data_IF_002389466172
#
_entry.id   IF_002389466172
#
_cell.length_a   1.000
_cell.length_b   1.000
_cell.length_c   1.000
_cell.angle_alpha   90.00
_cell.angle_beta   90.00
_cell.angle_gamma   90.00
#
_symmetry.space_group_name_H-M   'P 1'
#
loop_
_entity.id
_entity.type
_entity.pdbx_description
1 polymer ?
#
# COMPACT_ATOMS: atom_id res chain seq x y z
N UNK A 1 38.62 -40.34 -48.96
CA UNK A 1 38.96 -38.81 -48.29
C UNK A 1 37.57 -38.30 -47.80
N UNK A 2 37.94 -37.55 -46.79
CA UNK A 2 37.04 -36.99 -45.75
C UNK A 2 35.30 -36.81 -45.97
N UNK A 3 34.33 -37.34 -45.36
CA UNK A 3 32.86 -36.70 -45.48
C UNK A 3 33.15 -35.54 -44.26
N UNK A 4 32.28 -33.84 -44.67
CA UNK A 4 32.26 -33.02 -44.44
C UNK A 4 31.03 -32.87 -43.52
N UNK A 5 30.76 -33.15 -41.84
CA UNK A 5 29.54 -33.48 -41.49
C UNK A 5 29.54 -31.66 -41.49
N UNK A 6 27.88 -31.30 -41.05
CA UNK A 6 27.63 -30.02 -40.99
C UNK A 6 26.28 -30.47 -40.18
N UNK A 7 26.98 -30.39 -38.67
CA UNK A 7 25.47 -30.33 -37.90
C UNK A 7 25.24 -29.15 -37.19
N UNK A 8 23.83 -28.53 -37.98
CA UNK A 8 23.15 -27.54 -37.32
C UNK A 8 22.59 -27.74 -36.18
N UNK A 9 23.14 -27.41 -34.82
CA UNK A 9 22.30 -27.71 -33.67
C UNK A 9 20.96 -26.57 -33.59
N UNK A 10 19.99 -27.16 -33.64
CA UNK A 10 18.59 -26.25 -33.62
C UNK A 10 18.89 -25.83 -31.80
N UNK A 11 19.26 -24.65 -31.55
CA UNK A 11 19.49 -24.17 -29.69
C UNK A 11 17.59 -23.85 -29.79
N UNK A 12 16.60 -24.47 -28.95
CA UNK A 12 15.78 -24.49 -28.62
C UNK A 12 15.69 -23.33 -27.53
N UNK A 13 15.30 -22.21 -28.23
CA UNK A 13 14.52 -21.20 -27.23
C UNK A 13 13.53 -21.13 -26.22
N UNK A 14 13.83 -21.59 -24.99
CA UNK A 14 12.44 -22.08 -23.97
C UNK A 14 12.29 -20.51 -23.88
N UNK A 15 11.52 -20.01 -24.06
CA UNK A 15 10.95 -18.73 -23.60
C UNK A 15 10.15 -18.89 -22.17
N UNK A 16 10.76 -19.55 -21.08
CA UNK A 16 10.08 -19.37 -19.80
C UNK A 16 10.33 -17.97 -19.18
N UNK A 17 8.14 -17.82 -19.75
CA UNK A 17 8.34 -16.61 -19.22
C UNK A 17 7.85 -16.82 -17.61
N UNK A 18 8.66 -16.55 -16.94
CA UNK A 18 8.12 -16.42 -15.38
C UNK A 18 7.18 -15.58 -15.21
N UNK A 19 5.46 -15.82 -14.69
CA UNK A 19 4.71 -14.88 -14.29
C UNK A 19 4.82 -15.22 -12.88
N UNK A 20 5.54 -14.22 -12.80
CA UNK A 20 5.32 -13.54 -11.28
C UNK A 20 4.38 -13.15 -11.22
N UNK A 21 3.49 -14.46 -9.86
CA UNK A 21 2.77 -14.53 -9.18
C UNK A 21 2.70 -13.53 -8.30
N UNK A 22 2.55 -12.45 -7.91
CA UNK A 22 2.65 -11.95 -6.85
C UNK A 22 0.90 -12.09 -5.63
N UNK A 23 1.49 -13.33 -5.05
CA UNK A 23 0.84 -14.20 -4.18
C UNK A 23 0.55 -12.31 -2.91
N UNK A 24 -0.98 -11.82 -3.77
CA UNK A 24 -1.41 -10.94 -2.48
C UNK A 24 -1.95 -11.26 -1.12
N UNK A 25 -1.52 -11.07 -0.31
CA UNK A 25 -1.99 -11.84 1.38
C UNK A 25 -2.96 -11.75 1.47
N UNK A 26 -3.41 -12.88 2.03
CA UNK A 26 -4.75 -13.10 2.45
C UNK A 26 -5.31 -12.30 3.41
N UNK A 27 -3.94 -11.50 4.39
CA UNK A 27 -4.42 -11.25 5.62
C UNK A 27 -2.97 -10.21 6.01
N UNK A 28 -3.05 -9.18 6.25
CA UNK A 28 -2.25 -8.23 6.32
C UNK A 28 -2.01 -7.29 7.85
N UNK A 29 -0.35 -7.58 7.51
CA UNK A 29 -0.12 -7.08 9.01
C UNK A 29 0.38 -5.32 8.51
N UNK A 30 0.62 -4.26 9.26
CA UNK A 30 1.37 -3.16 8.89
C UNK A 30 2.75 -3.08 8.29
N UNK A 31 3.34 -4.25 8.86
CA UNK A 31 4.70 -4.81 8.68
C UNK A 31 5.11 -5.20 7.14
N UNK A 32 3.89 -5.84 6.70
CA UNK A 32 4.16 -6.18 5.47
C UNK A 32 2.93 -5.58 4.29
N UNK A 33 2.29 -4.73 4.56
CA UNK A 33 1.25 -3.75 3.89
C UNK A 33 2.29 -2.63 2.98
N UNK A 34 2.16 -2.89 1.52
CA UNK A 34 2.94 -1.61 1.21
C UNK A 34 2.91 -0.23 1.03
N UNK A 35 3.58 0.75 0.99
CA UNK A 35 4.18 1.70 1.02
C UNK A 35 3.38 2.81 -0.08
N UNK A 36 2.36 3.43 -0.77
CA UNK A 36 1.78 3.41 -1.89
C UNK A 36 2.54 4.90 -2.30
N UNK A 37 3.56 5.35 -1.64
CA UNK A 37 4.52 6.45 -2.38
C UNK A 37 5.65 5.97 -2.72
N UNK A 38 6.08 4.40 -2.32
CA UNK A 38 7.67 4.13 -2.87
C UNK A 38 7.17 2.10 -3.24
N UNK A 39 5.86 1.48 -2.90
CA UNK A 39 5.62 0.53 -3.83
C UNK A 39 4.54 0.69 -4.33
N UNK A 40 4.31 1.42 -5.02
CA UNK A 40 2.74 2.19 -5.55
C UNK A 40 1.88 0.62 -6.51
N UNK A 41 2.91 -0.07 -7.31
CA UNK A 41 2.29 -1.13 -8.30
C UNK A 41 2.23 -2.54 -7.36
N UNK A 42 2.61 -2.46 -6.05
CA UNK A 42 2.17 -3.75 -4.81
C UNK A 42 0.56 -2.71 -3.89
N UNK A 43 0.46 -1.83 -3.73
CA UNK A 43 -0.44 -0.88 -3.59
C UNK A 43 -1.76 -1.61 -4.33
N UNK A 44 -1.62 -1.97 -5.95
CA UNK A 44 -2.58 -1.74 -7.02
C UNK A 44 -2.68 -0.48 -7.52
N UNK A 45 -1.31 0.32 -7.82
CA UNK A 45 -1.43 1.64 -8.29
C UNK A 45 -0.24 1.50 -9.47
N UNK A 46 -0.19 2.66 -10.43
CA UNK A 46 0.41 2.39 -11.85
C UNK A 46 1.37 3.61 -11.97
N UNK A 47 1.41 4.87 -10.41
CA UNK A 47 1.94 5.41 -9.68
C UNK A 47 1.95 6.07 -8.47
N UNK A 48 2.75 6.45 -7.93
CA UNK A 48 2.90 7.27 -6.80
C UNK A 48 1.86 7.84 -6.23
N UNK A 49 1.27 7.09 -4.90
CA UNK A 49 -0.14 7.71 -4.78
C UNK A 49 -0.59 7.87 -3.01
N UNK A 50 -1.60 8.64 -2.61
CA UNK A 50 -1.97 8.64 -0.88
C UNK A 50 -2.91 7.65 -0.73
N UNK A 51 -3.33 6.68 -1.75
CA UNK A 51 -4.38 5.26 -1.73
C UNK A 51 -3.25 4.09 -1.96
N UNK A 52 -3.44 3.29 -0.90
CA UNK A 52 -2.89 1.82 -0.90
C UNK A 52 -4.56 0.94 -1.14
N UNK A 53 -4.57 0.31 -1.99
CA UNK A 53 -5.33 -1.27 -1.93
C UNK A 53 -5.25 -2.00 -2.95
N UNK A 54 -4.00 -3.11 -2.56
CA UNK A 54 -3.45 -4.31 -2.89
C UNK A 54 -4.17 -4.79 -2.68
N UNK A 55 -5.60 -5.17 -2.49
CA UNK A 55 -6.81 -6.32 -2.66
C UNK A 55 -7.32 -5.49 -3.67
N UNK A 56 -7.44 -4.59 -4.83
CA UNK A 56 -8.32 -4.44 -5.47
C UNK A 56 -9.64 -3.94 -5.28
N UNK A 57 -10.14 -3.52 -3.84
CA UNK A 57 -11.30 -3.01 -3.79
C UNK A 57 -12.17 -1.99 -4.24
N UNK A 58 -11.34 -1.02 -4.68
CA UNK A 58 -11.87 -0.32 -5.68
C UNK A 58 -11.12 -0.36 -7.20
N UNK A 59 -11.85 0.04 -8.05
CA UNK A 59 -11.63 -0.10 -9.29
C UNK A 59 -10.72 1.77 -9.59
N UNK A 60 -10.02 0.76 -10.78
CA UNK A 60 -8.78 2.12 -11.00
C UNK A 60 -9.32 3.22 -10.98
N UNK A 61 -10.56 3.46 -11.45
CA UNK A 61 -11.08 4.67 -11.58
C UNK A 61 -10.95 5.77 -9.92
N UNK A 62 -12.19 5.11 -9.41
CA UNK A 62 -12.31 5.11 -8.07
C UNK A 62 -11.25 5.67 -7.08
N UNK A 63 -10.40 4.67 -7.10
CA UNK A 63 -9.01 5.00 -6.53
C UNK A 63 -7.79 6.18 -7.14
N UNK A 64 -8.12 6.22 -8.22
CA UNK A 64 -7.50 7.65 -9.17
C UNK A 64 -8.06 9.02 -8.64
N UNK A 65 -9.37 8.56 -8.54
CA UNK A 65 -10.31 9.48 -7.88
C UNK A 65 -10.28 10.22 -6.57
N UNK A 66 -10.02 9.24 -5.36
CA UNK A 66 -9.22 9.25 -4.49
C UNK A 66 -8.60 9.88 -4.09
N UNK A 67 -7.34 9.40 -5.03
CA UNK A 67 -6.09 10.14 -4.96
C UNK A 67 -5.77 11.44 -5.27
N UNK A 68 -6.88 11.75 -5.89
CA UNK A 68 -6.59 13.35 -6.57
C UNK A 68 -7.23 13.98 -5.59
N UNK A 69 -8.17 13.35 -5.02
CA UNK A 69 -9.09 14.10 -3.43
C UNK A 69 -8.04 14.47 -2.90
N UNK A 70 -7.44 13.49 -2.03
CA UNK A 70 -6.43 13.37 -1.04
C UNK A 70 -5.29 14.27 -1.60
N UNK A 71 -4.75 14.63 -2.66
CA UNK A 71 -3.62 15.54 -3.16
C UNK A 71 -3.94 16.78 -3.24
N UNK A 72 -5.55 17.07 -2.97
CA UNK A 72 -6.27 18.37 -3.16
C UNK A 72 -6.21 18.85 -1.57
N UNK A 73 -6.37 18.41 -0.65
CA UNK A 73 -6.40 18.25 0.58
C UNK A 73 -4.72 18.70 0.87
N UNK A 74 -3.97 18.08 0.25
CA UNK A 74 -2.14 18.96 0.38
C UNK A 74 -2.24 20.09 -0.05
N UNK A 75 -2.63 20.33 -1.11
CA UNK A 75 -2.25 21.48 -1.76
C UNK A 75 -3.42 23.04 -1.25
N UNK A 76 -4.99 22.33 -0.51
CA UNK A 76 -5.40 23.41 -0.59
C UNK A 76 -5.80 23.64 1.08
N UNK A 77 -5.01 22.59 2.04
CA UNK A 77 -4.89 23.13 3.53
C UNK A 77 -3.42 23.76 3.35
N UNK A 78 -3.57 24.87 4.42
CA UNK A 78 -2.16 24.99 5.32
C UNK A 78 -1.21 24.42 5.92
N UNK A 79 -0.25 24.58 5.29
CA UNK A 79 0.81 23.77 6.57
C UNK A 79 0.76 24.24 7.92
N UNK A 80 0.26 22.84 8.88
CA UNK A 80 0.42 23.11 10.15
C UNK A 80 1.26 23.34 10.99
N UNK A 81 2.06 23.22 10.68
CA UNK A 81 3.85 23.01 11.51
C UNK A 81 4.08 24.22 11.48
N UNK A 82 5.38 24.76 12.59
CA UNK A 82 5.77 26.03 13.17
C UNK A 82 6.24 26.80 11.45
N UNK A 83 6.61 27.51 11.85
CA UNK A 83 6.41 28.71 10.27
C UNK A 83 7.98 28.38 9.76
N UNK A 84 8.58 28.05 10.69
CA UNK A 84 10.47 27.65 10.39
C UNK A 84 10.24 26.34 8.86
N UNK A 85 9.45 25.12 9.79
CA UNK A 85 9.52 24.14 8.74
C UNK A 85 8.05 24.28 7.69
N UNK A 86 7.57 25.27 7.33
CA UNK A 86 6.45 25.64 6.71
C UNK A 86 7.25 26.72 5.89
N UNK A 87 8.35 27.21 6.15
CA UNK A 87 9.36 27.83 5.00
C UNK A 87 9.87 27.09 4.21
N UNK A 88 10.50 26.01 4.88
CA UNK A 88 11.02 25.26 3.90
C UNK A 88 10.82 24.03 2.98
N UNK A 89 9.12 23.54 3.65
CA UNK A 89 8.05 22.33 3.00
C UNK A 89 6.81 23.31 3.00
N UNK A 90 6.35 23.61 1.79
CA UNK A 90 4.71 24.48 1.84
C UNK A 90 3.80 22.90 1.57
N UNK A 91 3.94 22.27 2.61
CA UNK A 91 2.96 20.68 2.26
C UNK A 91 1.85 21.39 3.90
N UNK A 92 0.31 21.22 2.92
CA UNK A 92 -0.93 21.05 3.77
C UNK A 92 -0.46 19.96 4.41
N UNK A 93 -1.70 19.76 5.13
CA UNK A 93 -2.13 17.95 5.59
C UNK A 93 -2.19 17.38 4.74
N UNK A 94 -1.95 15.92 4.85
CA UNK A 94 -1.68 14.67 4.11
C UNK A 94 -2.25 14.07 4.71
N UNK A 95 -3.63 13.49 4.42
CA UNK A 95 -4.37 12.35 4.29
C UNK A 95 -4.25 11.15 3.38
N UNK A 96 -3.83 9.95 4.02
CA UNK A 96 -3.75 9.10 3.36
C UNK A 96 -4.51 7.49 3.63
N UNK A 97 -4.79 6.82 2.48
CA UNK A 97 -5.98 5.50 2.69
C UNK A 97 -4.98 4.00 2.49
N UNK A 98 -5.62 3.30 3.50
CA UNK A 98 -5.15 1.81 3.41
C UNK A 98 -6.86 1.18 3.19
N UNK A 99 -6.64 0.48 2.06
CA UNK A 99 -7.64 -0.15 1.98
C UNK A 99 -7.23 -1.77 2.15
N UNK A 100 -8.02 -2.47 3.07
CA UNK A 100 -7.19 -3.59 3.15
C UNK A 100 -8.48 -4.73 3.18
N UNK A 101 -8.29 -5.83 2.38
CA UNK A 101 -9.60 -7.06 2.23
C UNK A 101 -9.78 -7.19 4.38
N UNK A 102 -8.66 -7.45 4.65
CA UNK A 102 -8.84 -8.62 6.00
C UNK A 102 -7.36 -8.09 6.50
N UNK A 103 -7.44 -7.74 7.95
CA UNK A 103 -6.43 -8.50 8.78
C UNK A 103 -5.92 -9.22 9.11
N UNK A 104 -4.54 -9.35 9.65
CA UNK A 104 -3.80 -10.41 10.66
C UNK A 104 -3.98 -10.07 12.09
N UNK A 105 -5.26 -10.13 13.00
CA UNK A 105 -5.58 -9.99 14.13
C UNK A 105 -4.84 -11.34 14.95
N UNK A 106 -3.44 -11.04 15.82
CA UNK A 106 -3.44 -12.25 16.67
C UNK A 106 -4.74 -12.39 17.79
N UNK A 107 -4.70 -13.75 18.23
CA UNK A 107 -5.62 -14.07 18.97
C UNK A 107 -5.35 -14.60 20.11
N UNK A 108 -5.71 -13.56 21.48
CA UNK A 108 -5.02 -13.00 22.33
C UNK A 108 -5.99 -14.29 23.78
N UNK A 109 -6.77 -14.70 23.30
CA UNK A 109 -7.60 -15.95 23.92
C UNK A 109 -8.42 -17.03 23.35
N UNK A 110 -8.94 -17.73 24.43
CA UNK A 110 -10.05 -19.10 23.68
C UNK A 110 -11.05 -18.22 22.87
N UNK A 111 -11.38 -18.27 21.66
CA UNK A 111 -12.36 -17.79 21.00
C UNK A 111 -12.21 -17.46 19.73
N UNK A 112 -13.49 -16.82 18.87
CA UNK A 112 -13.70 -15.70 17.81
C UNK A 112 -13.11 -14.46 18.39
N UNK A 113 -12.44 -13.54 17.37
CA UNK A 113 -11.70 -12.73 17.72
C UNK A 113 -13.21 -11.25 17.28
N UNK A 114 -13.61 -11.03 18.97
CA UNK A 114 -14.32 -9.86 18.92
C UNK A 114 -14.27 -8.65 18.20
N UNK A 115 -15.49 -7.71 18.41
CA UNK A 115 -15.40 -6.48 17.75
C UNK A 115 -14.48 -5.15 18.29
N UNK A 116 -14.20 -5.52 19.27
CA UNK A 116 -13.04 -4.45 20.37
C UNK A 116 -11.81 -5.23 19.97
N UNK A 117 -11.41 -5.99 19.94
CA UNK A 117 -9.68 -6.71 19.14
C UNK A 117 -10.38 -6.38 17.63
N UNK A 118 -10.89 -6.06 16.92
CA UNK A 118 -10.78 -5.88 15.61
C UNK A 118 -10.38 -4.47 15.52
N UNK A 119 -11.36 -3.54 15.86
CA UNK A 119 -11.32 -2.27 16.37
C UNK A 119 -9.97 -1.74 16.95
N UNK A 120 -8.81 -2.75 17.54
CA UNK A 120 -8.36 -2.09 18.25
C UNK A 120 -7.04 -2.65 17.56
N UNK A 121 -6.84 -3.59 16.79
CA UNK A 121 -6.22 -3.56 15.25
C UNK A 121 -5.98 -3.40 14.19
N UNK A 122 -7.08 -2.85 14.23
CA UNK A 122 -7.43 -1.39 12.91
C UNK A 122 -7.02 -0.17 13.33
N UNK A 123 -7.02 0.25 14.43
CA UNK A 123 -6.51 1.30 14.99
C UNK A 123 -4.91 1.42 15.40
N UNK A 124 -4.67 0.16 15.75
CA UNK A 124 -2.43 -0.41 15.47
C UNK A 124 -2.04 -0.03 14.69
N UNK A 125 -2.74 -0.78 13.43
CA UNK A 125 -2.61 -1.04 11.89
C UNK A 125 -2.40 -0.06 11.38
N UNK A 126 -3.37 1.27 11.36
CA UNK A 126 -3.06 2.56 10.89
C UNK A 126 -2.33 3.57 11.57
N UNK A 127 -2.17 3.37 13.05
CA UNK A 127 -1.27 3.96 14.01
C UNK A 127 0.40 3.50 13.59
N UNK A 128 0.38 1.84 13.48
CA UNK A 128 1.80 1.64 12.66
C UNK A 128 2.14 2.33 11.12
N UNK A 129 1.17 2.31 10.56
CA UNK A 129 1.41 2.88 8.77
C UNK A 129 1.64 4.46 9.38
N UNK A 130 1.03 5.07 9.83
CA UNK A 130 1.59 6.47 10.42
C UNK A 130 2.70 6.73 11.01
N UNK A 131 3.11 6.37 12.13
CA UNK A 131 4.44 6.31 13.00
C UNK A 131 5.75 5.77 12.15
N UNK A 132 5.59 4.21 11.95
CA UNK A 132 6.38 3.73 11.54
C UNK A 132 6.75 3.44 9.90
N UNK A 133 6.30 3.42 9.40
CA UNK A 133 6.28 2.67 7.70
C UNK A 133 5.69 3.78 6.65
N UNK A 134 4.64 4.34 6.53
CA UNK A 134 4.80 5.34 5.84
C UNK A 134 5.21 6.60 6.40
N UNK A 135 4.82 7.57 7.16
CA UNK A 135 5.44 8.42 7.39
C UNK A 135 5.17 9.51 6.95
N UNK A 136 4.32 10.01 6.31
CA UNK A 136 4.04 10.96 5.54
C UNK A 136 4.42 12.40 5.72
N UNK A 137 4.22 12.74 7.05
CA UNK A 137 4.08 13.70 7.77
C UNK A 137 5.72 14.02 8.52
N UNK A 138 5.74 15.36 9.24
CA UNK A 138 7.53 15.13 10.28
C UNK A 138 7.34 16.56 10.70
N UNK A 139 5.48 16.73 11.40
CA UNK A 139 5.48 17.74 12.66
C UNK A 139 3.60 16.97 12.84
N UNK A 140 3.15 16.17 12.36
CA UNK A 140 2.21 15.32 12.97
C UNK A 140 1.00 16.27 11.81
N UNK A 141 1.51 16.36 11.04
CA UNK A 141 0.79 16.56 9.76
C UNK A 141 0.32 15.78 9.13
N UNK A 142 0.24 14.99 9.20
CA UNK A 142 -0.27 13.54 8.36
C UNK A 142 -1.21 12.78 9.09
N UNK A 143 -2.34 12.13 8.41
CA UNK A 143 -3.45 10.65 8.72
C UNK A 143 -3.82 9.94 8.00
N UNK A 144 -3.38 8.89 8.54
CA UNK A 144 -3.76 7.78 8.15
C UNK A 144 -5.62 7.24 8.09
N UNK A 145 -6.49 6.80 7.37
CA UNK A 145 -7.75 6.28 7.31
C UNK A 145 -7.04 4.78 6.74
N UNK A 146 -7.71 3.75 7.51
CA UNK A 146 -8.05 2.58 7.33
C UNK A 146 -8.94 1.93 7.31
N UNK A 147 -9.54 1.15 6.49
CA UNK A 147 -10.59 0.23 6.45
C UNK A 147 -10.45 -1.14 6.09
N UNK A 148 -11.13 -1.64 6.59
CA UNK A 148 -10.92 -3.57 6.64
C UNK A 148 -12.34 -3.92 6.04
N UNK A 149 -12.55 -4.27 4.90
CA UNK A 149 -13.92 -4.94 4.58
C UNK A 149 -14.34 -6.24 5.25
N UNK A 150 -13.34 -7.07 5.58
CA UNK A 150 -14.13 -8.43 6.67
C UNK A 150 -14.18 -7.92 7.94
N UNK A 151 -13.68 -6.87 8.29
CA UNK A 151 -13.52 -6.40 10.09
C UNK A 151 -14.98 -5.35 10.07
N UNK A 152 -15.40 -4.80 8.97
CA UNK A 152 -16.30 -4.13 9.07
C UNK A 152 -16.30 -2.77 9.55
N UNK A 153 -15.30 -2.22 9.67
CA UNK A 153 -14.57 -0.83 10.06
C UNK A 153 -13.26 -0.79 9.02
#
# INVERSE_FOLDING_TARGET
>A
MYAVLTTILALLVIDGGMAVSNKVLSEWTAADYPNPARDWTTCGRYEKSLVCDPNGLLNTKEADTLDWLLKGVVNDTKCPCSAWKCESKKSGYVVAIALVKKLNIPKTGPGPVDNNEKLAALRQFAFDLENNKWRFGECNEDVIIAYSAEEGA
#
